data_IF_717861313320
#
_entry.id   IF_717861313320
#
_cell.length_a   1.000
_cell.length_b   1.000
_cell.length_c   1.000
_cell.angle_alpha   90.00
_cell.angle_beta   90.00
_cell.angle_gamma   90.00
#
_symmetry.space_group_name_H-M   'P 1'
#
loop_
_entity.id
_entity.type
_entity.pdbx_description
1 polymer ?
#
# COMPACT_ATOMS: atom_id res chain seq x y z
N UNK A 1 11.14 19.52 -16.58
CA UNK A 1 10.96 19.33 -14.93
C UNK A 1 10.59 17.67 -14.55
N UNK A 2 11.73 17.71 -13.22
CA UNK A 2 11.81 16.35 -13.18
C UNK A 2 10.53 15.78 -12.38
N UNK A 3 9.74 15.37 -12.64
CA UNK A 3 8.20 14.75 -12.52
C UNK A 3 9.09 13.99 -10.51
N UNK A 4 8.86 14.19 -9.67
CA UNK A 4 9.47 13.79 -8.97
C UNK A 4 8.44 12.70 -8.27
N UNK A 5 8.92 10.98 -9.18
CA UNK A 5 8.39 9.67 -9.56
C UNK A 5 7.47 9.05 -7.73
N UNK A 6 8.67 9.37 -7.14
CA UNK A 6 8.14 8.88 -5.46
C UNK A 6 7.15 9.22 -5.19
N UNK A 7 6.13 10.20 -5.73
CA UNK A 7 5.04 10.40 -4.71
C UNK A 7 4.24 9.95 -5.68
N UNK A 8 3.63 9.27 -6.90
CA UNK A 8 2.86 8.67 -7.42
C UNK A 8 3.32 7.37 -7.42
N UNK A 9 4.39 6.93 -7.10
CA UNK A 9 4.52 5.52 -7.23
C UNK A 9 3.97 5.12 -5.69
N UNK A 10 4.50 6.38 -4.38
CA UNK A 10 3.83 5.76 -3.31
C UNK A 10 2.35 5.60 -3.59
N UNK A 11 1.83 6.29 -3.68
CA UNK A 11 0.45 6.85 -3.79
C UNK A 11 -0.15 5.66 -4.60
N UNK A 12 0.42 4.75 -5.63
CA UNK A 12 -0.50 3.61 -6.55
C UNK A 12 -0.08 2.63 -4.75
N UNK A 13 0.96 2.17 -4.71
CA UNK A 13 1.36 1.12 -3.52
C UNK A 13 0.85 1.39 -2.66
N UNK A 14 -0.17 2.27 -1.84
CA UNK A 14 -1.48 2.52 -0.88
C UNK A 14 -2.34 2.20 -1.64
N UNK A 15 -2.52 2.97 -2.72
CA UNK A 15 -4.24 2.54 -3.89
C UNK A 15 -4.27 0.96 -3.59
N UNK A 16 -3.24 0.01 -4.26
CA UNK A 16 -3.03 -1.25 -4.33
C UNK A 16 -3.49 -1.87 -3.33
N UNK A 17 -2.36 -1.35 -2.26
CA UNK A 17 -2.38 -1.83 -1.16
C UNK A 17 -3.54 -1.97 -0.27
N UNK A 18 -4.75 -0.95 -0.30
CA UNK A 18 -5.64 -0.62 0.52
C UNK A 18 -6.55 -1.38 -0.47
N UNK A 19 -6.75 -1.43 -1.54
CA UNK A 19 -7.78 -2.65 -2.46
C UNK A 19 -7.48 -4.08 -1.86
N UNK A 20 -6.19 -4.50 -1.79
CA UNK A 20 -5.95 -5.60 -2.03
C UNK A 20 -6.12 -6.06 -0.66
N UNK A 21 -5.84 -5.44 0.87
CA UNK A 21 -6.48 -5.10 1.92
C UNK A 21 -7.79 -5.39 3.04
N UNK A 22 -8.47 -4.54 2.13
CA UNK A 22 -10.15 -4.61 1.98
C UNK A 22 -10.36 -5.87 1.84
N UNK A 23 -10.31 -6.42 0.31
CA UNK A 23 -10.81 -7.46 0.10
C UNK A 23 -10.53 -8.52 0.52
N UNK A 24 -9.30 -8.71 1.37
CA UNK A 24 -8.88 -9.88 1.98
C UNK A 24 -9.15 -9.80 3.70
N UNK A 25 -9.89 -8.84 3.81
CA UNK A 25 -10.59 -8.60 5.18
C UNK A 25 -12.17 -8.94 4.74
N UNK A 26 -12.48 -8.58 3.48
CA UNK A 26 -13.97 -9.32 3.38
C UNK A 26 -14.10 -10.18 2.85
N UNK A 27 -13.24 -11.20 2.34
CA UNK A 27 -12.82 -12.24 2.23
C UNK A 27 -12.70 -13.32 3.16
N UNK A 28 -11.84 -12.66 4.51
CA UNK A 28 -11.56 -13.62 5.19
C UNK A 28 -12.27 -14.75 6.10
N UNK A 29 -13.57 -14.78 5.81
CA UNK A 29 -14.71 -16.02 6.36
C UNK A 29 -14.92 -16.22 5.17
N UNK A 30 -14.86 -16.10 3.88
CA UNK A 30 -15.38 -16.32 2.99
C UNK A 30 -15.07 -18.29 2.94
N UNK A 31 -15.82 -19.17 2.71
CA UNK A 31 -15.80 -20.15 2.14
C UNK A 31 -15.11 -21.04 0.94
N UNK A 32 -13.15 -21.13 0.87
CA UNK A 32 -12.81 -21.30 -0.23
C UNK A 32 -11.97 -20.25 -1.04
N UNK A 33 -12.09 -18.94 -0.05
CA UNK A 33 -10.72 -17.92 -0.24
C UNK A 33 -9.66 -17.84 -0.10
N UNK A 34 -9.41 -19.26 1.39
CA UNK A 34 -8.21 -19.49 2.00
C UNK A 34 -7.74 -20.95 0.79
N UNK A 35 -7.06 -21.28 -0.07
CA UNK A 35 -6.59 -22.77 0.07
C UNK A 35 -5.76 -23.30 0.66
N UNK A 36 -4.89 -22.54 1.19
CA UNK A 36 -3.57 -22.70 2.06
C UNK A 36 -4.26 -22.44 3.84
N UNK A 37 -5.67 -21.56 3.94
CA UNK A 37 -5.69 -21.34 5.43
C UNK A 37 -4.85 -19.91 5.88
N UNK A 38 -4.62 -19.34 4.73
CA UNK A 38 -3.62 -18.10 5.52
C UNK A 38 -4.32 -17.01 4.55
N UNK A 39 -4.79 -16.04 4.95
CA UNK A 39 -5.29 -14.44 3.96
C UNK A 39 -4.27 -13.68 3.10
N UNK A 40 -3.71 -14.66 2.41
CA UNK A 40 -2.54 -13.94 1.52
C UNK A 40 -2.69 -12.81 1.17
N UNK A 41 -4.22 -12.45 0.14
CA UNK A 41 -4.74 -11.28 -0.08
C UNK A 41 -4.41 -10.03 1.43
N UNK A 42 -4.69 -10.24 2.33
CA UNK A 42 -4.61 -9.32 3.53
C UNK A 42 -3.25 -9.16 4.06
N UNK A 43 -2.53 -9.90 3.79
CA UNK A 43 -1.15 -10.31 4.37
C UNK A 43 -0.66 -8.97 3.49
N UNK A 44 -0.64 -9.85 2.12
CA UNK A 44 0.51 -8.45 1.18
C UNK A 44 -0.33 -7.42 0.86
N UNK A 45 -1.48 -7.09 1.17
CA UNK A 45 -2.24 -5.73 1.16
C UNK A 45 -1.69 -5.09 1.91
N UNK A 46 -1.47 -5.45 3.18
CA UNK A 46 -1.18 -4.89 4.61
C UNK A 46 0.77 -4.53 4.04
N UNK A 47 1.35 -5.55 3.49
CA UNK A 47 2.58 -5.09 3.37
C UNK A 47 3.16 -4.31 2.44
N UNK A 48 1.76 -4.02 0.89
CA UNK A 48 1.82 -3.21 -0.01
C UNK A 48 1.58 -1.54 0.52
N UNK A 49 0.63 -1.75 1.43
CA UNK A 49 -0.04 -0.77 2.40
C UNK A 49 0.78 -0.29 2.93
N UNK A 50 1.95 -0.42 3.88
CA UNK A 50 2.35 -0.25 4.90
C UNK A 50 3.77 0.41 4.24
N UNK A 51 4.37 -0.34 3.03
CA UNK A 51 5.11 0.47 2.05
C UNK A 51 4.61 1.60 0.88
N UNK A 52 4.05 1.68 0.51
CA UNK A 52 3.33 3.05 -0.08
C UNK A 52 3.04 3.95 0.89
N UNK A 53 2.50 4.02 2.46
CA UNK A 53 2.74 4.53 3.03
C UNK A 53 4.12 5.51 3.83
N UNK A 54 5.10 4.45 3.42
CA UNK A 54 6.04 4.79 4.29
C UNK A 54 6.72 5.89 3.03
N UNK A 55 6.84 5.65 1.85
CA UNK A 55 7.18 6.18 0.81
C UNK A 55 7.22 7.32 0.84
N UNK A 56 5.23 7.54 1.03
CA UNK A 56 4.56 8.72 0.48
C UNK A 56 5.01 10.00 1.92
N UNK A 57 5.12 9.12 2.95
CA UNK A 57 5.76 9.87 4.48
C UNK A 57 7.30 10.76 3.77
N UNK A 58 7.99 9.74 3.35
CA UNK A 58 9.64 9.86 3.04
C UNK A 58 9.57 10.93 1.91
N UNK A 59 8.52 10.96 0.99
CA UNK A 59 8.16 11.75 -0.37
C UNK A 59 8.05 13.37 0.47
N UNK A 60 7.00 13.62 0.80
CA UNK A 60 6.47 14.17 1.71
C UNK A 60 7.34 14.97 2.71
N UNK A 61 7.99 14.72 3.74
CA UNK A 61 9.42 14.84 4.49
C UNK A 61 10.39 15.41 3.57
N UNK A 62 10.93 14.57 2.70
CA UNK A 62 11.73 15.58 1.67
C UNK A 62 11.25 16.44 1.07
N UNK A 63 9.93 16.81 0.69
CA UNK A 63 9.43 18.36 -0.01
C UNK A 63 9.76 19.20 1.04
N UNK A 64 9.22 18.85 2.19
CA UNK A 64 9.07 19.88 3.59
C UNK A 64 11.02 20.86 3.84
N UNK A 65 11.96 19.13 3.74
CA UNK A 65 13.10 20.15 4.05
C UNK A 65 13.82 20.73 2.57
N UNK A 66 13.02 20.75 1.82
CA UNK A 66 12.92 21.65 0.48
C UNK A 66 12.55 23.27 0.37
N UNK A 67 12.07 23.18 1.53
CA UNK A 67 11.53 25.04 1.68
C UNK A 67 12.86 25.76 1.87
N UNK A 68 12.79 26.86 1.11
CA UNK A 68 13.73 27.91 0.72
C UNK A 68 14.35 28.27 2.47
#
# INVERSE_FOLDING_TARGET
MTLDVRMPIGLFFVLVGALLAVYGAVTLHAPGASPTGVPIDLVWGGVLLAFGVLMVLLAQRARRGRRP
#
